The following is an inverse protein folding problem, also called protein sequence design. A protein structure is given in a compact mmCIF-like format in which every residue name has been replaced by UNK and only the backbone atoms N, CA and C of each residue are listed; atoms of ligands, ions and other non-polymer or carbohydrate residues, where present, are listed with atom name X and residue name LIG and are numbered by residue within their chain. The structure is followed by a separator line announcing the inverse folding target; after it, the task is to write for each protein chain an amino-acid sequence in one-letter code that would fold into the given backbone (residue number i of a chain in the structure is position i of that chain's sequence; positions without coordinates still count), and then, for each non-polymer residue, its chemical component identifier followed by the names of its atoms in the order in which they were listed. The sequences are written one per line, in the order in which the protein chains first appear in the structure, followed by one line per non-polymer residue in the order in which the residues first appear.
data_IF_489215397621
#
_entry.id   IF_489215397621
#
_cell.length_a   1.000
_cell.length_b   1.000
_cell.length_c   1.000
_cell.angle_alpha   90.00
_cell.angle_beta   90.00
_cell.angle_gamma   90.00
#
_symmetry.space_group_name_H-M   'P 1'
#
loop_
_entity.id
_entity.type
_entity.pdbx_description
1 polymer ?
#
# COMPACT_ATOMS: atom_id res chain seq x y z
N UNK A 1 41.45 2.66 -24.92
CA UNK A 1 40.29 2.27 -25.14
C UNK A 1 39.97 1.01 -25.07
N UNK A 2 40.54 0.14 -24.51
CA UNK A 2 39.94 -0.83 -24.01
C UNK A 2 39.78 -0.63 -22.49
N UNK A 3 40.24 -0.34 -21.10
CA UNK A 3 39.58 0.29 -20.37
C UNK A 3 38.16 0.88 -20.17
N UNK A 4 37.77 1.97 -21.50
CA UNK A 4 37.07 3.14 -21.19
C UNK A 4 35.33 1.96 -22.01
N UNK A 5 35.83 0.84 -22.59
CA UNK A 5 35.06 0.34 -23.27
C UNK A 5 34.25 -0.69 -21.85
N UNK A 6 35.21 -1.29 -21.43
CA UNK A 6 35.29 -1.97 -19.97
C UNK A 6 34.41 -0.70 -18.68
N UNK A 7 34.45 0.36 -18.61
CA UNK A 7 33.93 0.96 -17.62
C UNK A 7 32.61 1.52 -18.04
N UNK A 8 32.41 2.13 -19.27
CA UNK A 8 30.96 1.99 -19.57
C UNK A 8 30.00 0.96 -19.76
N UNK A 9 30.69 -0.25 -20.29
CA UNK A 9 30.03 -1.77 -19.75
C UNK A 9 29.47 -1.74 -18.28
N UNK A 10 30.26 -1.96 -17.30
CA UNK A 10 30.15 -1.19 -15.88
C UNK A 10 29.21 -0.51 -15.42
N UNK A 11 29.21 0.41 -16.11
CA UNK A 11 28.24 2.00 -16.02
C UNK A 11 27.03 1.62 -16.09
N UNK A 12 26.71 0.89 -17.28
CA UNK A 12 25.40 0.10 -18.05
C UNK A 12 24.78 -0.25 -17.63
N UNK A 13 25.36 -1.69 -16.73
CA UNK A 13 25.31 -2.61 -15.66
C UNK A 13 24.62 -2.36 -14.63
N UNK A 14 25.18 -1.26 -14.25
CA UNK A 14 24.98 -0.54 -12.49
C UNK A 14 24.10 -0.03 -12.69
N UNK A 15 23.53 0.86 -13.70
CA UNK A 15 22.14 2.00 -14.24
C UNK A 15 21.27 0.78 -14.52
N UNK A 16 21.32 -0.20 -15.14
CA UNK A 16 20.32 -1.17 -15.39
C UNK A 16 19.57 -1.94 -14.31
N UNK A 17 20.66 -2.38 -13.25
CA UNK A 17 20.64 -2.83 -11.99
C UNK A 17 19.93 -1.97 -11.46
N UNK A 18 20.35 -0.55 -10.70
CA UNK A 18 18.94 0.41 -9.82
C UNK A 18 17.69 0.66 -10.48
N UNK A 19 17.87 0.68 -12.14
CA UNK A 19 16.34 0.43 -12.64
C UNK A 19 15.54 -0.28 -12.02
N UNK A 20 16.09 -1.72 -12.29
CA UNK A 20 15.19 -2.71 -11.50
C UNK A 20 15.14 -3.02 -10.48
N UNK A 21 16.01 -2.62 -9.51
CA UNK A 21 15.52 -2.81 -8.22
C UNK A 21 14.66 -1.67 -7.54
N UNK A 22 14.48 -0.34 -8.32
CA UNK A 22 13.18 0.68 -8.12
C UNK A 22 12.21 -0.10 -8.48
N UNK A 23 12.25 -0.26 -9.93
CA UNK A 23 11.23 -1.17 -10.35
C UNK A 23 10.06 -1.81 -9.53
N UNK A 24 11.26 -3.06 -8.57
CA UNK A 24 10.70 -4.14 -7.75
C UNK A 24 10.19 -3.26 -6.61
N UNK A 25 10.69 -2.62 -6.42
CA UNK A 25 9.80 -1.48 -4.77
C UNK A 25 8.83 -0.70 -5.22
N UNK A 26 8.90 -0.04 -5.98
CA UNK A 26 8.06 0.99 -6.82
C UNK A 26 6.94 0.92 -7.25
N UNK A 27 6.19 -0.63 -8.08
CA UNK A 27 5.82 -1.03 -8.82
C UNK A 27 5.39 -2.02 -8.50
N UNK A 28 5.03 -2.61 -7.05
CA UNK A 28 5.27 -4.15 -6.84
C UNK A 28 3.85 -4.46 -6.32
N UNK A 29 3.96 -6.16 -6.93
CA UNK A 29 2.66 -6.87 -5.70
C UNK A 29 3.42 -7.11 -4.58
N UNK A 30 2.58 -7.58 -3.41
CA UNK A 30 3.39 -8.33 -2.36
C UNK A 30 2.61 -9.52 -2.66
N UNK A 31 3.45 -10.59 -2.41
CA UNK A 31 2.98 -12.03 -2.21
C UNK A 31 1.98 -12.20 -1.43
N UNK A 32 0.25 -11.85 -1.43
CA UNK A 32 -0.23 -12.36 -0.73
C UNK A 32 -1.34 -12.93 -0.77
N UNK A 33 -2.55 -13.31 -0.83
CA UNK A 33 -3.67 -14.14 -1.02
C UNK A 33 -4.25 -14.38 -2.31
N UNK A 34 -4.49 -13.41 -2.61
CA UNK A 34 -5.01 -12.72 -3.74
C UNK A 34 -4.21 -11.62 -4.82
N UNK A 35 -3.16 -11.11 -4.34
CA UNK A 35 -2.06 -10.54 -5.70
C UNK A 35 -1.76 -11.31 -6.80
N UNK A 36 -1.91 -10.73 -7.98
CA UNK A 36 -1.18 -10.64 -9.10
C UNK A 36 0.10 -10.98 -8.72
N UNK A 37 0.82 -11.42 -9.51
CA UNK A 37 2.51 -11.24 -9.73
C UNK A 37 2.83 -9.67 -9.95
N UNK A 38 2.74 -9.63 -10.81
CA UNK A 38 3.42 -8.18 -11.10
C UNK A 38 2.06 -7.13 -11.35
N UNK A 39 2.13 -5.91 -11.26
CA UNK A 39 1.08 -4.68 -11.73
C UNK A 39 0.68 -4.47 -13.57
N UNK A 40 -0.18 -3.83 -13.39
CA UNK A 40 -0.78 -4.31 -14.70
C UNK A 40 -2.16 -3.52 -15.04
N UNK A 41 -2.49 -2.95 -15.90
CA UNK A 41 -3.86 -2.48 -16.21
C UNK A 41 -4.89 -3.24 -16.49
N UNK A 42 -5.82 -3.06 -15.09
CA UNK A 42 -7.33 -3.65 -15.20
C UNK A 42 -8.57 -2.92 -15.48
N UNK A 43 -9.06 -2.96 -16.86
CA UNK A 43 -9.89 -1.94 -17.30
C UNK A 43 -11.77 -2.05 -16.75
N UNK A 44 -11.50 -3.48 -15.83
CA UNK A 44 -13.01 -4.21 -15.24
C UNK A 44 -12.81 -4.10 -13.68
N UNK A 45 -12.29 -2.98 -12.77
CA UNK A 45 -12.40 -2.92 -11.38
C UNK A 45 -13.90 -2.22 -11.47
N UNK A 46 -14.03 -3.03 -10.43
CA UNK A 46 -15.82 -2.82 -9.81
C UNK A 46 -15.52 -1.49 -8.49
N UNK A 47 -16.44 -0.67 -9.04
CA UNK A 47 -17.14 0.34 -7.71
C UNK A 47 -15.61 1.49 -7.28
N UNK A 48 -15.45 0.95 -5.75
CA UNK A 48 -14.40 1.65 -5.37
C UNK A 48 -13.23 1.67 -5.66
N UNK A 49 -12.58 0.49 -6.27
CA UNK A 49 -11.72 0.02 -6.71
C UNK A 49 -11.25 0.77 -8.06
N UNK A 50 -12.11 1.22 -8.91
CA UNK A 50 -11.95 2.05 -10.55
C UNK A 50 -10.78 2.62 -10.23
N UNK A 51 -9.96 3.58 -9.28
CA UNK A 51 -8.84 4.46 -8.94
C UNK A 51 -7.77 3.72 -9.51
N UNK A 52 -7.47 2.41 -9.21
CA UNK A 52 -6.71 1.48 -9.71
C UNK A 52 -6.26 1.32 -11.02
N UNK A 53 -7.38 1.15 -12.13
CA UNK A 53 -7.58 0.35 -13.20
C UNK A 53 -6.31 0.43 -14.12
N UNK A 54 -5.83 1.53 -14.01
CA UNK A 54 -4.76 1.73 -15.23
C UNK A 54 -3.55 0.48 -14.88
N UNK A 55 -3.17 0.79 -13.28
CA UNK A 55 -2.19 -0.05 -13.01
C UNK A 55 -2.60 -0.96 -11.27
N UNK A 56 -3.23 -2.00 -11.69
CA UNK A 56 -3.26 -2.61 -10.25
C UNK A 56 -2.95 -3.76 -9.95
N UNK A 57 -2.92 -4.56 -8.88
CA UNK A 57 -2.22 -6.02 -7.95
C UNK A 57 -3.69 -6.79 -8.06
N UNK A 58 -4.72 -6.68 -8.30
CA UNK A 58 -5.82 -6.89 -7.76
C UNK A 58 -6.14 -7.78 -9.74
N UNK A 59 -7.76 -8.56 -9.36
CA UNK A 59 -8.49 -8.82 -10.70
C UNK A 59 -9.48 -8.19 -10.49
N UNK A 60 -10.29 -7.83 -11.39
CA UNK A 60 -11.96 -7.62 -11.78
C UNK A 60 -13.02 -8.77 -10.31
N UNK A 61 -12.23 -10.14 -10.30
CA UNK A 61 -13.41 -10.56 -9.46
C UNK A 61 -12.78 -10.34 -7.98
N UNK A 62 -11.33 -10.12 -7.36
CA UNK A 62 -11.15 -9.96 -6.62
C UNK A 62 -11.71 -8.17 -5.88
N UNK A 63 -12.46 -7.42 -6.97
CA UNK A 63 -12.88 -6.35 -6.59
C UNK A 63 -14.58 -6.28 -6.66
N UNK A 64 -14.80 -7.38 -7.36
CA UNK A 64 -16.46 -7.34 -6.97
C UNK A 64 -16.54 -7.87 -5.46
N UNK A 65 -15.88 -8.76 -5.12
CA UNK A 65 -15.39 -9.50 -3.92
C UNK A 65 -15.14 -8.83 -2.79
N UNK A 66 -14.47 -7.76 -3.28
CA UNK A 66 -14.15 -6.37 -1.84
C UNK A 66 -15.60 -5.98 -1.11
N UNK A 67 -16.74 -6.24 -2.33
CA UNK A 67 -17.91 -5.13 -2.05
C UNK A 67 -19.28 -6.05 -1.80
N UNK A 68 -18.60 -7.45 -1.16
CA UNK A 68 -19.71 -8.29 -1.27
C UNK A 68 -19.45 -9.14 0.63
N UNK A 69 -20.37 -9.42 1.42
CA UNK A 69 -20.56 -9.74 2.28
C UNK A 69 -19.79 -11.19 2.97
N UNK A 70 -19.06 -11.59 3.82
CA UNK A 70 -18.28 -12.78 3.82
C UNK A 70 -18.06 -13.12 2.50
N UNK A 71 -16.99 -12.56 1.41
CA UNK A 71 -16.34 -12.83 -0.15
C UNK A 71 -15.82 -13.86 0.30
N UNK A 72 -15.22 -14.38 -0.76
CA UNK A 72 -14.22 -15.68 -1.13
C UNK A 72 -12.66 -15.09 -0.41
N UNK A 73 -12.62 -13.61 -0.65
CA UNK A 73 -11.41 -13.26 0.03
C UNK A 73 -10.86 -13.69 1.25
N UNK A 74 -12.11 -13.60 2.08
CA UNK A 74 -11.36 -13.94 3.89
C UNK A 74 -12.74 -14.46 4.69
N UNK A 75 -13.65 -14.55 4.03
CA UNK A 75 -14.77 -15.08 4.62
C UNK A 75 -15.16 -14.41 5.59
N UNK A 76 -14.92 -12.88 5.48
CA UNK A 76 -14.96 -11.72 6.72
C UNK A 76 -16.40 -11.21 6.79
N UNK A 77 -16.72 -11.41 7.96
CA UNK A 77 -17.93 -10.74 8.57
C UNK A 77 -18.20 -9.51 9.14
N UNK A 78 -18.60 -8.27 8.49
CA UNK A 78 -18.62 -6.64 8.54
C UNK A 78 -19.83 -6.74 9.78
N UNK A 79 -20.61 -7.70 9.66
CA UNK A 79 -21.38 -7.49 10.93
C UNK A 79 -21.82 -8.16 11.65
N UNK A 80 -20.44 -8.77 12.70
CA UNK A 80 -20.03 -9.54 13.72
C UNK A 80 -20.68 -8.89 15.32
N UNK A 81 -21.33 -7.49 14.92
CA UNK A 81 -21.73 -7.51 16.66
C UNK A 81 -23.11 -6.49 16.08
N UNK A 82 -24.05 -6.77 14.74
CA UNK A 82 -25.30 -6.35 13.96
C UNK A 82 -24.67 -5.83 12.59
N UNK A 83 -25.63 -5.16 12.14
CA UNK A 83 -25.74 -4.63 10.49
C UNK A 83 -24.98 -2.95 10.81
N UNK A 84 -23.21 -3.60 10.06
CA UNK A 84 -22.61 -1.84 10.06
C UNK A 84 -23.55 -1.50 9.08
N UNK A 85 -23.32 0.03 9.89
CA UNK A 85 -23.78 1.31 8.73
C UNK A 85 -22.67 1.05 7.61
N UNK A 86 -23.35 1.43 6.51
CA UNK A 86 -22.70 1.96 4.78
C UNK A 86 -21.70 2.92 4.76
N UNK A 87 -21.92 3.83 5.58
CA UNK A 87 -20.83 4.59 6.09
C UNK A 87 -19.19 4.42 6.32
N UNK A 88 -19.70 3.74 7.56
CA UNK A 88 -18.66 2.62 8.22
C UNK A 88 -18.53 1.11 7.02
N UNK A 89 -18.77 0.83 6.66
CA UNK A 89 -18.38 -0.31 5.34
C UNK A 89 -17.67 0.14 4.50
N UNK A 90 -17.99 1.09 3.66
CA UNK A 90 -17.42 1.83 2.71
C UNK A 90 -15.92 2.07 2.68
N UNK A 91 -15.40 2.43 4.08
CA UNK A 91 -14.02 2.64 4.37
C UNK A 91 -13.32 1.07 4.51
N UNK A 92 -14.00 -0.11 4.96
CA UNK A 92 -13.46 -1.34 4.78
C UNK A 92 -13.06 -1.98 3.53
N UNK A 93 -14.08 -1.65 2.60
CA UNK A 93 -14.25 -1.75 0.74
C UNK A 93 -13.11 -1.19 0.47
N UNK A 94 -12.97 0.03 0.91
CA UNK A 94 -11.65 1.16 0.71
C UNK A 94 -10.41 0.81 0.42
N UNK A 95 -10.56 0.37 1.95
CA UNK A 95 -8.96 -0.25 2.85
C UNK A 95 -8.53 -2.01 1.71
N UNK A 96 -9.87 -2.79 1.61
CA UNK A 96 -9.76 -3.73 1.10
C UNK A 96 -9.23 -3.56 -0.96
N UNK A 97 -10.05 -2.46 -1.52
CA UNK A 97 -9.30 -2.00 -2.94
C UNK A 97 -8.07 -1.27 -2.37
N UNK A 98 -7.78 -0.81 -1.52
CA UNK A 98 -6.32 -0.07 -1.48
C UNK A 98 -5.23 -1.25 -1.33
N UNK A 99 -5.84 -2.32 -0.63
CA UNK A 99 -4.35 -3.36 -0.05
C UNK A 99 -4.51 -4.41 -0.99
N UNK A 100 -5.18 -4.76 -1.71
CA UNK A 100 -5.18 -5.41 -3.07
C UNK A 100 -5.01 -5.17 -4.16
N UNK A 101 -5.19 -4.00 -4.65
CA UNK A 101 -4.65 -3.37 -5.39
C UNK A 101 -3.50 -2.16 -5.98
N UNK A 102 -3.30 -1.66 -4.68
CA UNK A 102 -2.20 -0.47 -4.81
C UNK A 102 -0.88 -1.27 -5.39
N UNK A 103 -0.14 -1.25 -6.47
CA UNK A 103 0.88 -1.11 -7.13
C UNK A 103 2.62 -0.73 -6.11
N UNK A 104 2.29 -0.12 -4.72
CA UNK A 104 2.92 1.72 -4.87
C UNK A 104 3.21 0.73 -3.23
N UNK A 105 2.77 0.04 -2.31
CA UNK A 105 2.94 -0.33 -1.18
C UNK A 105 4.50 -1.07 -0.92
N UNK A 106 5.35 -1.12 -1.78
CA UNK A 106 6.59 -1.81 -1.74
C UNK A 106 7.42 -1.02 -0.57
N UNK A 107 7.39 -0.13 -0.50
CA UNK A 107 8.59 0.47 0.95
C UNK A 107 8.07 0.06 2.05
N UNK A 108 6.91 -0.84 2.37
CA UNK A 108 5.91 -1.17 3.73
C UNK A 108 5.96 -2.72 3.46
N UNK A 109 6.23 -3.67 2.55
CA UNK A 109 5.99 -4.62 2.34
C UNK A 109 7.41 -5.48 3.43
N UNK A 110 6.50 -6.30 4.22
CA UNK A 110 7.44 -7.28 5.11
C UNK A 110 6.89 -8.65 4.55
N UNK A 111 8.13 -9.57 4.67
CA UNK A 111 7.84 -11.41 5.07
C UNK A 111 7.15 -11.56 6.21
N UNK A 112 6.55 -12.30 6.17
CA UNK A 112 5.82 -12.93 7.28
C UNK A 112 5.41 -14.69 6.79
N UNK A 113 5.87 -15.47 8.48
CA UNK A 113 5.16 -16.51 8.12
C UNK A 113 4.16 -17.21 8.75
N UNK A 114 3.22 -16.76 7.94
CA UNK A 114 1.30 -17.21 7.96
C UNK A 114 0.32 -18.34 6.61
N UNK A 115 -0.37 -18.93 7.27
CA UNK A 115 -0.76 -20.06 6.13
C UNK A 115 -1.03 -19.50 5.21
N UNK A 116 -1.73 -17.96 5.34
CA UNK A 116 -2.09 -17.52 3.46
C UNK A 116 -1.27 -16.57 3.20
N UNK A 117 -0.37 -15.98 3.63
CA UNK A 117 0.43 -15.04 2.99
C UNK A 117 1.98 -15.24 3.14
N UNK A 118 2.42 -14.92 2.27
CA UNK A 118 4.20 -14.84 2.35
C UNK A 118 4.85 -13.18 2.90
N UNK A 119 4.34 -12.36 2.30
CA UNK A 119 4.42 -10.91 2.33
C UNK A 119 2.93 -10.28 3.21
N UNK A 120 3.18 -9.15 3.50
CA UNK A 120 1.69 -8.14 3.76
C UNK A 120 2.62 -6.49 4.57
N UNK A 121 2.02 -5.88 4.68
CA UNK A 121 2.20 -4.44 4.89
C UNK A 121 2.16 -4.30 6.26
N UNK A 122 3.69 -3.94 6.47
CA UNK A 122 3.12 -2.89 8.19
C UNK A 122 3.81 -1.75 8.10
N UNK A 123 3.31 -0.60 9.10
CA UNK A 123 3.12 0.73 9.00
C UNK A 123 3.21 1.52 8.00
N UNK A 124 2.43 1.26 6.99
CA UNK A 124 1.96 2.01 6.03
C UNK A 124 1.74 3.60 6.18
N UNK A 125 2.19 4.83 6.08
CA UNK A 125 1.62 5.93 6.58
C UNK A 125 0.21 6.66 6.36
N UNK A 126 -0.54 6.33 6.76
CA UNK A 126 -1.75 6.68 5.93
C UNK A 126 -2.40 8.15 6.11
N UNK A 127 -2.87 8.85 5.30
CA UNK A 127 -3.49 10.20 5.36
C UNK A 127 -4.28 10.52 6.58
N UNK A 128 -3.91 11.98 7.00
CA UNK A 128 -4.63 12.10 8.48
C UNK A 128 -6.20 12.24 8.29
N UNK A 129 -6.53 12.62 6.61
CA UNK A 129 -7.73 12.56 6.66
C UNK A 129 -8.36 11.56 6.26
N UNK A 130 -7.97 10.67 5.63
CA UNK A 130 -8.28 9.10 5.60
C UNK A 130 -8.81 8.35 6.52
N UNK A 131 -7.66 8.11 7.55
CA UNK A 131 -7.96 8.12 9.23
C UNK A 131 -8.83 8.58 9.62
N UNK A 132 -9.29 9.97 9.94
CA UNK A 132 -9.90 10.09 10.90
C UNK A 132 -11.26 10.18 9.85
N UNK A 133 -11.96 10.37 8.51
CA UNK A 133 -12.40 9.76 8.09
C UNK A 133 -13.34 8.77 8.15
N UNK A 134 -11.92 7.66 8.17
CA UNK A 134 -12.86 6.29 8.41
C UNK A 134 -13.29 5.64 9.72
N UNK A 135 -12.45 6.45 10.86
CA UNK A 135 -13.01 6.66 12.46
C UNK A 135 -14.56 7.30 12.75
N UNK A 136 -14.35 8.33 12.32
CA UNK A 136 -15.92 9.40 12.16
C UNK A 136 -17.13 8.24 11.82
N UNK A 137 -17.03 7.85 10.28
CA UNK A 137 -17.84 6.84 9.38
C UNK A 137 -18.42 5.91 10.54
N UNK A 138 -17.44 5.38 11.26
CA UNK A 138 -17.90 4.14 12.23
C UNK A 138 -18.18 4.43 14.02
N UNK A 139 -17.33 5.51 14.04
CA UNK A 139 -18.11 6.15 15.68
C UNK A 139 -19.21 5.39 16.37
N UNK A 140 -20.25 4.89 15.36
CA UNK A 140 -21.64 4.64 15.91
C UNK A 140 -21.71 3.01 15.94
N UNK A 141 -21.18 2.18 15.57
CA UNK A 141 -20.87 1.26 14.52
C UNK A 141 -20.87 0.47 16.20
N UNK A 142 -21.01 -1.25 16.06
CA UNK A 142 -20.39 -1.78 17.20
C UNK A 142 -18.99 -2.75 16.40
N UNK A 143 -18.08 -3.24 17.75
CA UNK A 143 -17.73 -4.42 17.57
C UNK A 143 -16.88 -4.91 19.05
N UNK A 144 -16.86 -6.15 18.36
CA UNK A 144 -16.52 -7.21 20.21
C UNK A 144 -14.38 -7.23 20.07
N UNK A 145 -14.22 -6.42 19.38
CA UNK A 145 -12.05 -6.70 19.36
C UNK A 145 -11.82 -5.59 18.74
N UNK A 146 -10.51 -5.20 18.81
CA UNK A 146 -9.75 -3.91 18.34
C UNK A 146 -8.81 -4.76 17.72
N UNK A 147 -8.62 -6.36 17.81
CA UNK A 147 -8.02 -6.56 16.58
C UNK A 147 -8.18 -7.91 16.07
N UNK A 148 -8.52 -7.47 14.44
CA UNK A 148 -9.41 -7.98 13.57
C UNK A 148 -8.10 -8.80 12.34
N UNK A 149 -7.26 -8.63 12.78
CA UNK A 149 -6.02 -9.99 12.09
C UNK A 149 -5.97 -11.49 13.01
N UNK A 150 -6.83 -11.08 14.15
CA UNK A 150 -6.69 -12.57 15.35
C UNK A 150 -7.70 -12.76 15.93
N UNK A 151 -7.88 -14.31 16.44
CA UNK A 151 -8.25 -13.86 17.69
C UNK A 151 -9.79 -14.36 17.45
N UNK A 152 -10.58 -14.59 16.36
CA UNK A 152 -12.02 -14.44 16.48
C UNK A 152 -12.17 -16.09 16.06
N UNK A 153 -13.42 -16.41 16.92
CA UNK A 153 -13.73 -17.75 16.46
C UNK A 153 -14.66 -17.65 15.16
N UNK A 154 -13.96 -18.90 14.71
CA UNK A 154 -14.06 -19.30 12.84
C UNK A 154 -15.07 -20.71 13.11
N UNK A 155 -15.54 -21.26 14.22
CA UNK A 155 -16.24 -22.49 13.89
C UNK A 155 -17.37 -22.20 13.00
N UNK A 156 -18.53 -21.77 12.78
CA UNK A 156 -19.13 -21.38 11.57
C UNK A 156 -18.63 -21.43 10.76
N UNK A 157 -17.69 -21.06 9.94
CA UNK A 157 -16.53 -20.39 8.58
C UNK A 157 -16.62 -19.05 8.42
N UNK A 158 -17.08 -18.67 9.36
CA UNK A 158 -17.25 -16.86 9.05
C UNK A 158 -16.84 -16.21 10.66
N UNK A 159 -16.29 -15.31 10.73
CA UNK A 159 -16.15 -14.71 11.79
C UNK A 159 -17.19 -14.28 12.90
N UNK A 160 -16.70 -14.76 14.03
CA UNK A 160 -17.76 -14.78 15.11
C UNK A 160 -16.98 -14.03 16.47
N UNK A 161 -17.70 -12.91 17.14
CA UNK A 161 -17.01 -12.70 18.72
C UNK A 161 -16.70 -13.62 18.96
N UNK A 162 -15.19 -13.77 19.99
CA UNK A 162 -14.55 -15.01 20.68
C UNK A 162 -16.18 -15.03 22.23
N UNK A 163 -16.03 -16.29 22.34
CA UNK A 163 -16.72 -16.13 23.75
C UNK A 163 -15.67 -15.37 25.18
N UNK A 164 -16.93 -14.81 25.68
CA UNK A 164 -16.68 -14.02 27.04
C UNK A 164 -16.39 -12.53 26.65
N UNK A 165 -16.69 -11.93 24.87
CA UNK A 165 -16.35 -10.62 24.30
C UNK A 165 -18.03 -10.65 23.96
N UNK A 166 -18.26 -8.56 24.34
CA UNK A 166 -19.41 -7.93 24.63
C UNK A 166 -18.83 -6.98 23.37
N UNK A 167 -20.04 -6.92 22.30
CA UNK A 167 -20.69 -6.17 21.41
C UNK A 167 -20.34 -4.50 22.35
N UNK A 168 -19.69 -3.23 21.90
CA UNK A 168 -19.37 -2.24 22.68
C UNK A 168 -19.26 -1.28 21.02
N UNK A 169 -19.45 0.22 21.39
CA UNK A 169 -19.72 1.27 20.85
C UNK A 169 -17.93 1.17 19.83
N UNK A 170 -17.31 1.77 18.70
CA UNK A 170 -16.40 1.27 18.18
C UNK A 170 -15.53 2.42 18.71
N UNK A 171 -16.10 3.51 19.44
CA UNK A 171 -15.30 4.40 19.86
C UNK A 171 -14.76 4.26 21.84
N UNK A 172 -15.67 2.96 22.12
CA UNK A 172 -15.19 2.26 23.29
C UNK A 172 -13.93 1.26 23.46
N UNK A 173 -14.15 1.09 21.71
CA UNK A 173 -12.67 0.00 21.48
C UNK A 173 -11.71 0.35 20.78
N UNK A 174 -12.02 1.62 20.24
CA UNK A 174 -11.10 2.11 19.52
C UNK A 174 -10.79 4.13 20.11
N UNK A 175 -10.83 4.31 20.69
CA UNK A 175 -10.60 5.96 21.38
C UNK A 175 -10.70 6.95 20.44
N UNK A 176 -9.94 6.99 19.76
CA UNK A 176 -9.21 7.80 18.63
C UNK A 176 -9.16 7.46 17.34
N UNK A 177 -8.94 7.67 16.20
CA UNK A 177 -9.01 6.96 14.71
C UNK A 177 -7.34 6.53 14.77
N UNK A 178 -6.36 7.30 15.00
CA UNK A 178 -5.13 6.80 15.49
C UNK A 178 -5.25 4.69 16.14
N UNK A 179 -5.82 5.00 17.37
CA UNK A 179 -6.07 3.70 17.63
C UNK A 179 -6.53 2.92 16.56
N UNK A 180 -7.64 3.67 16.20
CA UNK A 180 -8.21 2.16 14.97
C UNK A 180 -7.38 2.24 14.04
N UNK A 181 -6.77 2.85 13.10
CA UNK A 181 -6.18 2.55 11.60
C UNK A 181 -5.04 1.65 12.26
N UNK A 182 -4.31 2.00 13.35
CA UNK A 182 -2.96 1.19 13.85
C UNK A 182 -3.19 0.29 14.22
N UNK A 183 -4.20 -0.07 14.95
CA UNK A 183 -4.63 -1.96 15.67
C UNK A 183 -5.60 -2.86 14.93
N UNK A 184 -6.39 -2.34 14.67
CA UNK A 184 -7.45 -3.14 13.72
C UNK A 184 -6.95 -3.57 13.13
N UNK A 185 -5.81 -3.87 12.03
CA UNK A 185 -4.91 -4.67 11.11
C UNK A 185 -3.89 -4.99 11.79
N UNK A 186 -3.53 -5.58 13.12
CA UNK A 186 -2.34 -5.37 13.97
C UNK A 186 -1.49 -4.67 12.94
N UNK A 187 -1.35 -3.13 12.98
CA UNK A 187 -0.04 -2.48 12.42
C UNK A 187 0.25 -2.73 10.98
N UNK A 188 -0.66 -2.90 10.60
CA UNK A 188 -0.70 -2.35 8.68
C UNK A 188 -0.22 -0.81 8.77
N UNK A 189 -1.04 0.08 8.91
CA UNK A 189 -1.32 1.18 8.76
C UNK A 189 -0.32 1.72 10.03
N UNK A 190 0.32 2.93 10.12
CA UNK A 190 0.74 3.89 10.68
C UNK A 190 -0.40 5.28 10.37
N UNK A 191 -0.81 5.92 11.45
CA UNK A 191 -1.12 6.90 11.85
C UNK A 191 -0.38 8.09 11.36
N UNK A 192 -0.67 9.13 10.26
CA UNK A 192 0.08 10.46 10.19
C UNK A 192 -0.49 11.17 10.09
N UNK A 193 0.43 12.50 10.50
CA UNK A 193 0.02 14.01 10.72
C UNK A 193 -0.06 14.43 9.29
N UNK A 194 0.27 14.24 8.58
CA UNK A 194 0.34 14.48 7.26
C UNK A 194 -1.34 14.70 6.52
N UNK A 195 -1.63 15.66 5.80
CA UNK A 195 -2.63 16.09 5.01
C UNK A 195 -2.36 15.46 3.50
N UNK A 196 -3.54 14.90 2.84
CA UNK A 196 -3.45 13.89 1.69
C UNK A 196 -2.42 15.42 0.59
N UNK A 197 -2.74 16.28 0.69
CA UNK A 197 -1.97 17.18 -0.30
C UNK A 197 -0.34 17.58 -0.46
N UNK A 198 0.24 16.65 1.34
CA UNK A 198 1.64 16.65 1.25
C UNK A 198 2.53 15.62 0.39
N UNK A 199 2.01 14.95 -0.31
CA UNK A 199 2.83 13.87 -0.98
C UNK A 199 3.80 13.20 0.39
N UNK A 200 3.69 13.04 1.55
CA UNK A 200 4.16 12.06 2.52
C UNK A 200 3.07 11.53 3.32
N UNK A 201 1.92 11.00 2.75
CA UNK A 201 1.02 10.22 3.16
C UNK A 201 0.23 8.98 2.07
N UNK A 202 0.01 7.82 2.59
CA UNK A 202 -0.73 7.10 1.53
C UNK A 202 -2.19 7.63 1.79
N UNK A 203 -2.86 7.84 0.69
CA UNK A 203 -4.06 7.55 0.00
C UNK A 203 -5.00 6.70 -0.07
N UNK A 204 -5.89 6.46 0.80
CA UNK A 204 -6.61 5.12 0.06
C UNK A 204 -8.14 5.57 -0.98
N UNK A 205 -8.44 6.82 -0.49
CA UNK A 205 -9.66 8.07 -1.17
C UNK A 205 -8.37 8.21 -2.52
N UNK A 206 -8.73 8.34 -3.97
CA UNK A 206 -8.38 9.40 -4.36
C UNK A 206 -9.51 9.15 -6.31
N UNK A 207 -9.63 10.36 -6.63
CA UNK A 207 -9.86 10.43 -7.83
C UNK A 207 -9.23 9.41 -8.98
N UNK A 208 -10.39 8.62 -10.28
CA UNK A 208 -9.25 8.12 -11.43
C UNK A 208 -8.48 9.61 -11.81
N UNK A 209 -7.02 8.84 -12.53
CA UNK A 209 -6.16 9.57 -12.85
C UNK A 209 -4.92 9.40 -12.51
N UNK A 210 -4.10 10.50 -12.58
CA UNK A 210 -2.87 10.46 -11.78
C UNK A 210 -3.06 9.34 -10.00
N UNK A 211 -2.51 8.81 -9.94
CA UNK A 211 -2.33 7.64 -8.31
C UNK A 211 -1.17 8.77 -7.53
N UNK A 212 -1.51 9.68 -6.28
CA UNK A 212 -0.85 10.05 -5.75
C UNK A 212 0.37 9.31 -5.08
N UNK A 213 -0.10 8.47 -4.58
CA UNK A 213 0.84 7.21 -3.79
C UNK A 213 2.39 6.72 -4.88
N UNK A 214 2.00 6.99 -6.12
CA UNK A 214 3.08 7.09 -6.74
C UNK A 214 4.45 7.85 -6.20
N UNK A 215 4.84 8.81 -5.57
CA UNK A 215 5.46 9.98 -4.98
C UNK A 215 6.09 9.50 -3.88
N UNK A 216 4.65 9.17 -3.25
CA UNK A 216 4.79 9.25 -2.03
C UNK A 216 5.59 7.58 -2.06
N UNK A 217 5.56 6.16 -2.32
CA UNK A 217 6.44 5.04 -2.24
C UNK A 217 7.48 5.57 -2.40
N UNK A 218 7.93 6.66 -4.21
CA UNK A 218 9.31 7.20 -3.94
C UNK A 218 10.21 8.21 -3.20
N UNK A 219 9.25 8.73 -2.44
CA UNK A 219 9.63 9.12 -1.19
C UNK A 219 10.18 8.10 -0.54
N UNK A 220 9.86 7.97 0.28
CA UNK A 220 9.73 6.66 1.33
C UNK A 220 10.95 5.60 0.89
N UNK A 221 10.81 5.37 -0.09
CA UNK A 221 11.72 3.82 -0.67
C UNK A 221 13.18 4.52 -0.93
N UNK A 222 13.16 6.22 -0.83
CA UNK A 222 14.60 7.25 -0.70
C UNK A 222 14.97 7.18 0.24
N UNK A 223 13.86 7.49 1.62
CA UNK A 223 14.17 7.77 3.22
C UNK A 223 14.60 6.31 4.06
N UNK A 224 13.98 5.46 3.01
CA UNK A 224 14.51 4.21 3.67
C UNK A 224 15.86 3.44 3.01
N UNK A 225 16.41 4.20 2.22
CA UNK A 225 17.83 3.62 1.41
C UNK A 225 17.06 2.42 0.53
N UNK A 226 16.05 2.24 0.10
CA UNK A 226 15.52 0.66 -0.98
C UNK A 226 15.73 0.89 -2.01
N UNK A 227 15.75 2.67 -2.42
CA UNK A 227 16.24 2.68 -3.89
C UNK A 227 17.17 3.44 -3.74
N UNK A 228 18.36 3.79 -4.51
CA UNK A 228 19.00 5.37 -4.73
C UNK A 228 17.77 6.54 -5.22
N UNK A 229 18.07 7.50 -4.48
CA UNK A 229 17.21 9.14 -4.79
C UNK A 229 17.88 9.15 -5.95
N UNK A 230 17.26 9.83 -7.06
CA UNK A 230 17.38 10.46 -8.24
C UNK A 230 19.22 11.34 -7.49
N UNK A 231 20.12 10.94 -8.00
CA UNK A 231 21.59 11.60 -7.15
C UNK A 231 21.32 12.82 -8.51
N UNK A 232 21.02 14.17 -7.43
CA UNK A 232 21.12 15.32 -8.20
C UNK A 232 22.60 15.18 -8.60
N UNK A 233 23.10 14.91 -9.53
CA UNK A 233 24.47 14.72 -10.19
C UNK A 233 24.69 16.22 -10.49
N UNK A 234 24.78 17.12 -10.11
CA UNK A 234 25.98 17.97 -10.33
C UNK A 234 26.88 17.73 -10.66
N UNK A 235 27.51 17.36 -11.82
CA UNK A 235 28.46 17.41 -12.66
C UNK A 235 29.45 17.97 -12.21
N UNK A 236 30.50 18.19 -11.26
CA UNK A 236 31.59 18.94 -11.00
C UNK A 236 31.95 19.32 -12.22
N UNK A 237 31.68 21.13 -12.47
CA UNK A 237 32.46 21.74 -13.53
C UNK A 237 33.54 21.20 -14.19
N UNK A 238 34.04 20.67 -13.90
CA UNK A 238 35.42 19.92 -14.20
C UNK A 238 35.20 18.75 -15.05
N UNK A 239 34.17 17.67 -14.74
CA UNK A 239 33.75 17.06 -15.59
C UNK A 239 33.23 17.56 -17.09
N UNK A 240 32.40 18.55 -17.19
CA UNK A 240 32.37 19.72 -18.60
C UNK A 240 33.77 19.96 -18.83
N UNK A 241 34.31 20.20 -18.45
CA UNK A 241 35.63 21.12 -18.86
C UNK A 241 36.51 19.41 -19.74
N UNK A 242 36.33 18.64 -19.14
CA UNK A 242 37.16 17.39 -19.32
C UNK A 242 36.85 16.63 -20.70
N UNK A 243 35.32 16.78 -20.91
CA UNK A 243 34.21 15.95 -21.93
C UNK A 243 34.96 17.30 -23.51
N UNK A 244 34.76 18.41 -23.08
CA UNK A 244 35.04 19.86 -24.25
C UNK A 244 36.29 19.78 -24.33
N UNK A 245 37.31 19.67 -23.56
CA UNK A 245 38.86 19.43 -24.26
C UNK A 245 39.30 18.04 -24.84
N UNK A 246 38.34 16.87 -24.41
CA UNK A 246 38.39 15.54 -25.52
C UNK A 246 37.81 15.49 -26.46
N UNK A 247 36.33 16.51 -27.06
CA UNK A 247 35.99 17.06 -28.11
C UNK A 247 36.81 17.72 -29.18
N UNK A 248 37.39 18.60 -28.76
CA UNK A 248 38.72 19.78 -29.28
C UNK A 248 40.01 18.78 -29.55
N UNK A 249 40.56 18.19 -28.81
CA UNK A 249 41.57 16.75 -29.17
C UNK A 249 41.54 15.74 -30.48
N UNK A 250 39.83 15.77 -31.09
CA UNK A 250 39.57 14.65 -31.82
C UNK A 250 39.35 15.82 -32.97
N UNK A 251 39.65 16.79 -33.21
CA UNK A 251 39.60 17.24 -34.60
C UNK A 251 40.97 18.00 -34.89
#
# INVERSE_FOLDING_TARGET
MYLRREMLGVTLLLALVSVAVSEDILNKCMDGKHHKKTPGAEGKLFQQCKPWKSNACCTANTTEEAHEDNSYLYNFNWNHCGIMSSSCKRHFIQDTCFYECSPHLGPWIQKVNQSWRNERIIDVPICKEDCNGWWEDCKNDLTCKENWHKGWDWSTGTNICPAGTKCRKFTDVFPTPQSMCEKIWSRSYAYSMFERSSGRCMQMWFDEGTNPNEDVARYYAVEKGLINGAASFSLPASLFGLLAFLSLLLF
#
